data_IF_352738195830
#
_entry.id   IF_352738195830
#
_cell.length_a   1.000
_cell.length_b   1.000
_cell.length_c   1.000
_cell.angle_alpha   90.00
_cell.angle_beta   90.00
_cell.angle_gamma   90.00
#
_symmetry.space_group_name_H-M   'P 1'
#
loop_
_entity.id
_entity.type
_entity.pdbx_description
1 polymer ?
#
# COMPACT_ATOMS: atom_id res chain seq x y z
N UNK A 1 -26.67 19.16 -13.32
CA UNK A 1 -25.51 18.84 -13.02
C UNK A 1 -24.94 20.15 -11.91
N UNK A 2 -25.31 21.06 -12.11
CA UNK A 2 -24.97 22.16 -10.90
C UNK A 2 -26.31 21.93 -9.72
N UNK A 3 -27.14 21.31 -10.14
CA UNK A 3 -28.13 21.31 -9.02
C UNK A 3 -27.90 19.73 -8.27
N UNK A 4 -26.99 19.61 -7.89
CA UNK A 4 -26.17 17.82 -7.43
C UNK A 4 -25.36 18.78 -6.52
N UNK A 5 -24.45 19.83 -6.83
CA UNK A 5 -23.39 20.25 -6.18
C UNK A 5 -23.88 20.84 -4.81
N UNK A 6 -25.52 21.24 -4.31
CA UNK A 6 -25.87 22.33 -3.98
C UNK A 6 -26.52 22.17 -2.44
N UNK A 7 -26.50 20.51 -2.69
CA UNK A 7 -28.37 20.62 -1.72
C UNK A 7 -27.47 20.18 -0.06
N UNK A 8 -26.01 20.34 0.63
CA UNK A 8 -25.77 20.26 1.80
C UNK A 8 -24.50 20.28 1.48
N UNK A 9 -23.54 21.53 1.72
CA UNK A 9 -21.70 21.37 1.81
C UNK A 9 -21.61 20.38 3.07
N UNK A 10 -22.42 21.08 4.30
CA UNK A 10 -21.67 20.12 5.63
C UNK A 10 -21.67 18.59 5.51
N UNK A 11 -23.30 18.11 4.59
CA UNK A 11 -23.75 16.73 4.48
C UNK A 11 -22.33 15.97 3.62
N UNK A 12 -21.85 16.63 2.75
CA UNK A 12 -21.10 16.16 1.61
C UNK A 12 -19.31 16.11 2.88
N UNK A 13 -19.02 17.22 3.20
CA UNK A 13 -17.93 17.45 4.29
C UNK A 13 -17.91 16.10 4.99
N UNK A 14 -18.84 16.13 5.95
CA UNK A 14 -19.23 14.57 6.76
C UNK A 14 -19.46 13.44 6.13
N UNK A 15 -19.98 13.55 4.89
CA UNK A 15 -19.99 12.05 4.10
C UNK A 15 -18.29 11.69 3.41
N UNK A 16 -17.76 12.53 3.38
CA UNK A 16 -16.39 11.94 2.94
C UNK A 16 -15.53 12.04 4.35
N UNK A 17 -15.18 13.08 5.80
CA UNK A 17 -14.87 12.64 6.34
C UNK A 17 -15.17 11.25 7.35
N UNK A 18 -16.76 10.91 7.37
CA UNK A 18 -17.30 9.67 7.54
C UNK A 18 -16.43 8.34 6.54
N UNK A 19 -16.24 8.53 5.55
CA UNK A 19 -15.88 7.84 4.14
C UNK A 19 -14.17 7.30 5.11
N UNK A 20 -13.55 8.61 4.92
CA UNK A 20 -12.33 8.87 5.68
C UNK A 20 -12.10 7.62 6.57
N UNK A 21 -13.11 8.08 7.87
CA UNK A 21 -12.84 7.82 9.12
C UNK A 21 -13.30 6.33 9.17
N UNK A 22 -14.38 5.45 8.26
CA UNK A 22 -14.37 4.71 7.66
C UNK A 22 -13.28 3.32 7.51
N UNK A 23 -12.61 4.16 6.46
CA UNK A 23 -11.40 3.13 5.96
C UNK A 23 -9.80 3.33 7.09
N UNK A 24 -9.97 4.65 7.55
CA UNK A 24 -8.84 4.30 8.77
C UNK A 24 -9.40 3.56 9.57
N UNK A 25 -10.56 3.13 10.28
CA UNK A 25 -11.35 2.26 10.62
C UNK A 25 -11.22 0.66 10.31
N UNK A 26 -11.54 0.79 9.19
CA UNK A 26 -11.46 -0.51 8.65
C UNK A 26 -10.15 -0.99 8.86
N UNK A 27 -9.27 0.00 8.40
CA UNK A 27 -7.33 -0.60 8.42
C UNK A 27 -6.93 -1.05 9.81
N UNK A 28 -7.57 -1.07 10.83
CA UNK A 28 -7.50 -1.30 12.17
C UNK A 28 -7.64 -2.92 12.46
N UNK A 29 -8.90 -3.46 11.85
CA UNK A 29 -9.23 -4.38 11.70
C UNK A 29 -8.43 -5.23 10.79
N UNK A 30 -8.33 -4.86 9.53
CA UNK A 30 -7.36 -5.66 8.50
C UNK A 30 -6.20 -5.68 9.22
N UNK A 31 -5.34 -5.06 9.60
CA UNK A 31 -4.24 -5.40 10.17
C UNK A 31 -4.13 -5.77 11.74
N UNK A 32 -5.53 -5.93 12.64
CA UNK A 32 -5.53 -7.32 13.74
C UNK A 32 -5.94 -8.25 12.84
N UNK A 33 -6.97 -8.58 11.48
CA UNK A 33 -6.52 -9.63 11.46
C UNK A 33 -5.41 -10.52 10.60
N UNK A 34 -4.70 -9.71 9.91
CA UNK A 34 -3.26 -9.79 9.73
C UNK A 34 -1.55 -10.33 10.77
N UNK A 35 -2.39 -9.23 11.56
CA UNK A 35 -1.44 -10.13 12.87
C UNK A 35 -2.36 -11.43 13.15
N UNK A 36 -3.01 -11.39 13.89
CA UNK A 36 -3.92 -12.59 13.83
C UNK A 36 -3.33 -14.27 13.19
N UNK A 37 -3.71 -13.56 11.79
CA UNK A 37 -2.83 -15.06 10.87
C UNK A 37 -1.76 -15.01 10.98
N UNK A 38 -1.00 -14.05 10.99
CA UNK A 38 0.36 -14.02 11.29
C UNK A 38 0.89 -15.14 12.36
N UNK A 39 0.27 -14.87 13.74
CA UNK A 39 0.53 -15.46 14.70
C UNK A 39 -0.27 -16.38 15.39
N UNK A 40 -1.10 -16.56 14.72
CA UNK A 40 -2.10 -17.66 15.21
C UNK A 40 -1.60 -18.99 15.51
N UNK A 41 -0.69 -19.42 15.16
CA UNK A 41 -0.16 -20.98 15.22
C UNK A 41 1.06 -20.64 16.33
N UNK A 42 1.19 -19.56 16.49
CA UNK A 42 2.39 -18.89 18.08
C UNK A 42 2.45 -19.80 19.32
N UNK A 43 3.36 -20.55 19.56
CA UNK A 43 3.12 -21.15 20.97
C UNK A 43 2.45 -20.25 22.29
N UNK A 44 2.66 -19.22 22.00
CA UNK A 44 2.65 -18.47 23.35
C UNK A 44 1.42 -17.08 22.91
N UNK A 45 0.11 -17.27 23.54
CA UNK A 45 -0.65 -16.56 23.67
C UNK A 45 -0.52 -15.49 24.17
N UNK A 46 0.36 -14.45 25.01
CA UNK A 46 0.63 -13.40 25.53
C UNK A 46 1.33 -12.78 24.26
N UNK A 47 2.03 -13.64 23.33
CA UNK A 47 3.25 -12.75 22.81
C UNK A 47 2.25 -12.17 21.62
N UNK A 48 0.70 -12.66 20.75
CA UNK A 48 -0.19 -12.54 20.39
C UNK A 48 -1.05 -11.38 20.39
N UNK A 49 -1.51 -11.12 22.15
CA UNK A 49 -1.99 -9.86 22.73
C UNK A 49 -1.21 -8.61 22.51
N UNK A 50 0.12 -8.88 22.68
CA UNK A 50 1.42 -7.84 22.71
C UNK A 50 1.07 -6.95 20.94
N UNK A 51 1.16 -8.20 20.12
CA UNK A 51 0.92 -7.61 18.72
C UNK A 51 -0.32 -6.67 18.42
N UNK A 52 -1.44 -7.57 19.10
CA UNK A 52 -2.45 -6.90 19.04
C UNK A 52 -2.82 -5.18 19.27
N UNK A 53 -1.63 -5.47 20.77
CA UNK A 53 -1.33 -3.87 21.54
C UNK A 53 -0.52 -2.96 20.59
N UNK A 54 0.50 -3.62 20.31
CA UNK A 54 1.10 -2.91 18.88
C UNK A 54 0.09 -2.38 17.59
N UNK A 55 -1.01 -2.77 17.36
CA UNK A 55 -1.68 -2.38 16.52
C UNK A 55 -2.58 -1.61 17.01
N UNK A 56 -3.54 -1.82 18.35
CA UNK A 56 -4.20 -0.86 18.94
C UNK A 56 -3.56 0.58 18.92
N UNK A 57 -2.37 0.75 19.77
CA UNK A 57 -1.65 1.64 19.92
C UNK A 57 -0.70 2.23 18.64
N UNK A 58 -1.25 2.06 17.47
CA UNK A 58 -0.35 2.67 16.31
C UNK A 58 1.21 2.14 16.68
N UNK A 59 1.71 1.62 17.05
CA UNK A 59 2.99 1.39 17.59
C UNK A 59 3.79 0.47 16.37
N UNK A 60 2.70 -0.77 16.09
CA UNK A 60 3.36 -1.22 15.00
C UNK A 60 4.59 -1.21 13.47
N UNK A 61 4.49 -0.30 13.28
CA UNK A 61 5.50 0.33 11.58
C UNK A 61 6.70 0.61 13.31
N UNK A 62 6.64 0.84 14.08
CA UNK A 62 8.09 1.04 14.74
C UNK A 62 8.83 0.09 15.13
N UNK A 63 7.69 -0.65 15.58
CA UNK A 63 7.89 -2.06 16.22
C UNK A 63 8.81 -2.90 15.16
N UNK A 64 8.25 -2.94 14.06
CA UNK A 64 8.63 -4.02 12.36
C UNK A 64 9.56 -3.71 12.15
N UNK A 65 9.71 -1.99 11.59
CA UNK A 65 10.40 -0.98 11.50
C UNK A 65 12.01 -1.64 12.60
N UNK A 66 11.90 -1.70 14.01
CA UNK A 66 13.01 -2.36 14.58
C UNK A 66 13.30 -3.37 14.56
N UNK A 67 12.43 -4.58 14.40
CA UNK A 67 12.85 -6.02 13.84
C UNK A 67 13.79 -5.93 12.95
N UNK A 68 13.46 -5.54 11.89
CA UNK A 68 14.10 -5.39 10.51
C UNK A 68 15.19 -5.02 10.48
N UNK A 69 15.85 -3.72 11.06
CA UNK A 69 16.70 -3.25 11.50
C UNK A 69 17.61 -3.86 12.38
N UNK A 70 17.54 -5.29 13.17
CA UNK A 70 18.13 -6.15 13.85
C UNK A 70 18.26 -7.20 13.13
N UNK A 71 17.39 -7.19 11.85
CA UNK A 71 17.82 -8.28 11.49
C UNK A 71 17.07 -9.74 12.32
N UNK A 72 15.82 -9.60 12.85
CA UNK A 72 15.40 -10.65 13.59
C UNK A 72 14.87 -11.55 12.51
N UNK A 73 15.45 -12.85 13.02
CA UNK A 73 15.13 -13.98 12.38
C UNK A 73 13.32 -14.33 12.73
N UNK A 74 12.65 -15.45 11.52
CA UNK A 74 11.38 -15.56 11.38
C UNK A 74 11.22 -16.04 12.84
N UNK A 75 10.09 -15.83 14.15
CA UNK A 75 9.68 -16.32 15.13
C UNK A 75 8.86 -17.75 15.22
N UNK A 76 9.16 -18.74 15.45
CA UNK A 76 8.74 -20.09 15.85
C UNK A 76 7.13 -20.06 15.42
N UNK A 77 6.73 -20.48 14.63
CA UNK A 77 4.83 -20.41 14.50
C UNK A 77 4.53 -18.95 13.63
N UNK A 78 5.40 -18.51 13.58
CA UNK A 78 5.12 -16.96 12.56
C UNK A 78 4.65 -17.64 10.92
N UNK A 79 3.74 -17.02 10.28
CA UNK A 79 3.97 -17.52 8.80
C UNK A 79 4.95 -16.79 7.78
N UNK A 80 5.54 -15.63 8.05
CA UNK A 80 6.34 -14.75 7.61
C UNK A 80 7.40 -14.20 8.19
N UNK A 81 9.03 -13.98 7.83
CA UNK A 81 9.71 -13.24 8.54
C UNK A 81 9.08 -11.80 8.46
N UNK A 82 10.15 -11.21 9.52
CA UNK A 82 9.72 -9.67 10.04
C UNK A 82 9.45 -8.91 8.97
N UNK A 83 10.72 -8.89 7.89
CA UNK A 83 10.98 -7.91 6.64
C UNK A 83 9.75 -8.21 5.65
N UNK A 84 9.03 -9.30 5.49
CA UNK A 84 7.56 -9.39 4.56
C UNK A 84 6.55 -9.08 5.26
N UNK A 85 6.81 -9.39 6.58
CA UNK A 85 5.40 -9.06 7.61
C UNK A 85 5.31 -7.47 7.51
N UNK A 86 6.12 -6.41 7.44
CA UNK A 86 6.83 -4.95 7.40
C UNK A 86 6.14 -4.98 5.98
N UNK A 87 6.25 -5.49 4.82
CA UNK A 87 6.44 -4.96 3.23
C UNK A 87 4.40 -4.71 3.18
N UNK A 88 4.03 -6.51 3.84
CA UNK A 88 2.89 -6.69 3.95
C UNK A 88 1.96 -5.14 4.28
N UNK A 89 2.44 -5.17 5.46
CA UNK A 89 1.86 -4.10 6.31
C UNK A 89 1.57 -2.74 5.48
N UNK A 90 2.94 -2.20 4.89
CA UNK A 90 3.07 -1.28 4.10
C UNK A 90 2.19 -1.28 3.11
N UNK A 91 2.11 -2.46 1.86
CA UNK A 91 0.95 -2.49 0.95
C UNK A 91 0.17 -2.50 1.28
N UNK A 92 0.06 -2.55 2.45
CA UNK A 92 -1.80 -2.63 2.78
C UNK A 92 -1.92 -1.04 2.74
N UNK A 93 -0.85 -0.53 4.28
CA UNK A 93 -1.55 1.32 4.13
C UNK A 93 -1.63 1.96 2.77
N UNK A 94 -0.53 1.50 1.96
CA UNK A 94 -0.67 2.29 0.49
C UNK A 94 -1.88 2.22 0.23
N UNK A 95 -2.26 1.11 -0.16
CA UNK A 95 -3.75 0.63 -0.73
C UNK A 95 -5.05 1.05 0.00
N UNK A 96 -4.97 0.93 0.75
CA UNK A 96 -6.10 1.50 2.03
C UNK A 96 -6.45 2.57 2.71
N UNK A 97 -5.00 3.29 2.72
CA UNK A 97 -5.38 4.74 3.34
C UNK A 97 -4.14 6.02 1.67
N UNK A 98 -3.36 5.49 2.02
CA UNK A 98 -2.12 6.52 0.78
C UNK A 98 -3.26 6.83 -0.61
N UNK A 99 -3.49 5.85 -1.39
CA UNK A 99 -4.20 5.68 -2.48
C UNK A 99 -5.06 6.61 -2.62
N UNK A 100 -6.90 6.25 -1.81
CA UNK A 100 -7.48 6.83 -1.54
C UNK A 100 -7.91 8.18 -0.89
N UNK A 101 -6.83 8.42 -0.23
CA UNK A 101 -6.31 10.10 0.65
C UNK A 101 -5.79 10.49 -0.62
N UNK A 102 -5.00 10.29 -1.70
CA UNK A 102 -4.61 10.97 -2.67
C UNK A 102 -5.54 11.67 -3.60
N UNK A 103 -6.56 10.34 -3.85
CA UNK A 103 -7.87 10.93 -4.70
C UNK A 103 -8.61 12.14 -4.19
N UNK A 104 -8.88 11.47 -2.25
CA UNK A 104 -10.12 12.94 -2.04
C UNK A 104 -8.96 14.29 -2.39
N UNK A 105 -7.83 14.38 -1.76
CA UNK A 105 -7.18 15.36 -1.85
C UNK A 105 -7.00 16.38 -3.18
N UNK A 106 -6.82 14.99 -4.15
CA UNK A 106 -6.49 15.60 -5.31
C UNK A 106 -8.08 16.40 -5.92
N UNK A 107 -8.87 15.51 -5.75
CA UNK A 107 -10.39 16.48 -5.76
C UNK A 107 -10.29 17.54 -5.01
N UNK A 108 -10.55 17.53 -4.04
CA UNK A 108 -10.62 18.95 -3.17
C UNK A 108 -9.69 19.82 -3.91
N UNK A 109 -8.77 19.82 -4.37
CA UNK A 109 -7.72 21.06 -5.06
C UNK A 109 -8.26 21.29 -6.59
N UNK A 110 -8.80 20.25 -6.52
CA UNK A 110 -9.29 19.93 -8.60
C UNK A 110 -10.72 21.12 -8.19
N UNK A 111 -11.63 20.69 -6.92
CA UNK A 111 -13.08 21.13 -7.69
C UNK A 111 -13.47 21.92 -6.02
N UNK A 112 -12.39 22.67 -5.52
CA UNK A 112 -12.79 23.34 -4.00
C UNK A 112 -13.08 24.78 -4.87
N UNK A 113 -13.74 25.31 -4.43
CA UNK A 113 -14.11 26.85 -4.45
C UNK A 113 -12.75 28.13 -4.58
N UNK A 114 -12.31 27.42 -3.31
CA UNK A 114 -11.16 27.80 -2.93
C UNK A 114 -10.02 26.87 -2.20
N UNK A 115 -9.12 27.41 -3.32
CA UNK A 115 -7.61 26.64 -3.14
C UNK A 115 -6.93 27.12 -1.91
N UNK A 116 -7.33 26.31 -0.66
CA UNK A 116 -6.63 27.01 0.33
C UNK A 116 -4.75 26.53 -0.22
N UNK A 117 -3.54 27.00 0.17
CA UNK A 117 -2.29 26.77 -0.22
C UNK A 117 -2.11 25.62 0.98
N UNK A 118 -2.94 25.69 1.52
CA UNK A 118 -2.38 24.34 2.78
C UNK A 118 -2.78 22.39 2.08
N UNK A 119 -3.81 22.90 0.88
CA UNK A 119 -4.50 21.83 0.24
C UNK A 119 -3.43 20.85 -0.77
N UNK A 120 -2.88 22.08 -1.30
CA UNK A 120 -1.78 21.64 -2.54
C UNK A 120 -0.56 20.99 -1.35
N UNK A 121 -0.17 21.82 -0.20
CA UNK A 121 1.21 21.11 0.51
C UNK A 121 0.63 19.52 1.04
N UNK A 122 -0.98 19.18 1.60
CA UNK A 122 -1.24 17.86 2.16
C UNK A 122 -1.16 16.94 1.34
N UNK A 123 -1.27 17.51 -0.12
CA UNK A 123 -1.36 16.65 -0.91
C UNK A 123 0.36 15.99 -1.62
N UNK A 124 0.86 17.27 -1.74
CA UNK A 124 2.57 16.88 -2.15
C UNK A 124 2.89 16.08 -1.01
N UNK A 125 2.48 16.26 0.28
CA UNK A 125 3.38 15.63 1.40
C UNK A 125 2.84 14.04 1.56
N UNK A 126 1.19 14.00 1.02
CA UNK A 126 0.93 12.95 1.41
C UNK A 126 1.54 11.64 0.03
N UNK A 127 1.90 12.84 -1.38
CA UNK A 127 2.36 12.02 -2.70
C UNK A 127 3.63 11.62 -2.02
N UNK A 128 4.44 11.90 -1.45
CA UNK A 128 5.76 12.04 -1.39
C UNK A 128 5.86 11.16 -0.17
N UNK A 129 4.78 11.13 0.78
CA UNK A 129 4.91 9.67 1.85
C UNK A 129 4.98 8.44 1.29
N UNK A 130 3.65 8.16 0.67
CA UNK A 130 3.27 7.25 0.13
C UNK A 130 4.35 6.88 -1.33
N UNK A 131 4.83 7.62 -1.83
CA UNK A 131 6.52 7.18 -2.65
C UNK A 131 7.57 7.19 -2.74
N UNK A 132 7.80 7.31 -1.02
CA UNK A 132 8.94 7.21 -0.18
C UNK A 132 8.80 5.61 0.14
N UNK A 133 7.64 5.46 0.75
CA UNK A 133 7.27 3.88 0.69
C UNK A 133 7.09 2.48 -0.01
N UNK A 134 6.64 3.10 -1.35
CA UNK A 134 6.94 2.24 -2.14
C UNK A 134 8.41 2.03 -2.70
N UNK A 135 8.83 3.11 -2.95
CA UNK A 135 10.48 3.07 -3.16
C UNK A 135 11.10 2.60 -2.61
N UNK A 136 11.18 2.61 -1.52
CA UNK A 136 11.85 1.99 -0.48
C UNK A 136 11.71 -0.11 -0.04
N UNK A 137 9.96 -0.17 -0.30
CA UNK A 137 10.01 -1.48 -0.72
C UNK A 137 10.96 -2.21 -1.97
N UNK A 138 10.66 -1.27 -3.06
CA UNK A 138 11.00 -1.88 -4.34
C UNK A 138 12.99 -1.84 -3.91
N UNK A 139 13.19 -0.82 -3.47
CA UNK A 139 14.78 -0.54 -3.14
C UNK A 139 15.50 -1.86 -2.60
N UNK A 140 14.64 -2.66 -1.06
CA UNK A 140 14.75 -3.13 -0.54
C UNK A 140 14.79 -4.31 -1.22
N UNK A 141 14.04 -4.89 -1.72
CA UNK A 141 13.67 -5.73 -3.01
C UNK A 141 15.12 -6.41 -3.78
N UNK A 142 15.29 -5.12 -4.54
CA UNK A 142 16.53 -4.97 -5.62
C UNK A 142 17.38 -4.92 -4.62
N UNK A 143 17.92 -4.96 -3.62
CA UNK A 143 19.37 -4.95 -2.69
C UNK A 143 19.47 -6.47 -2.23
N UNK A 144 18.29 -7.25 -1.84
CA UNK A 144 18.31 -8.62 -1.79
C UNK A 144 19.17 -9.50 -2.44
N UNK A 145 19.94 -10.20 -1.83
CA UNK A 145 21.06 -11.41 -2.28
C UNK A 145 20.12 -12.15 -3.45
N UNK A 146 19.18 -13.08 -2.28
CA UNK A 146 18.18 -14.15 -3.05
C UNK A 146 17.38 -13.54 -3.71
N UNK A 147 16.99 -12.72 -3.78
CA UNK A 147 15.69 -12.19 -4.88
C UNK A 147 17.01 -12.11 -6.05
N UNK A 148 17.74 -11.34 -6.16
CA UNK A 148 18.77 -10.99 -7.59
C UNK A 148 19.42 -12.74 -7.99
N UNK A 149 19.93 -13.62 -7.26
CA UNK A 149 19.59 -14.93 -7.69
C UNK A 149 18.48 -15.79 -8.37
N UNK A 150 17.79 -15.62 -8.07
CA UNK A 150 15.99 -15.91 -8.45
C UNK A 150 15.63 -15.52 -9.57
N UNK A 151 15.90 -13.91 -9.63
CA UNK A 151 15.42 -13.05 -10.51
C UNK A 151 16.56 -12.25 -11.10
N UNK A 152 17.20 -12.77 -11.64
CA UNK A 152 18.12 -11.58 -12.27
C UNK A 152 17.97 -10.25 -13.02
N UNK A 153 17.01 -10.97 -13.96
CA UNK A 153 17.00 -10.09 -15.45
C UNK A 153 15.61 -8.79 -14.45
N UNK A 154 15.15 -9.38 -13.18
CA UNK A 154 14.25 -8.19 -12.80
C UNK A 154 15.12 -7.46 -11.76
N UNK A 155 16.02 -8.23 -10.80
CA UNK A 155 16.45 -7.36 -10.15
C UNK A 155 18.19 -7.43 -10.29
N UNK A 156 18.47 -6.37 -9.35
CA UNK A 156 20.01 -5.69 -9.69
C UNK A 156 20.13 -4.70 -10.15
N UNK A 157 18.95 -3.57 -10.82
CA UNK A 157 19.11 -2.37 -11.11
C UNK A 157 19.85 -1.39 -10.14
N UNK A 158 19.83 -1.64 -8.95
CA UNK A 158 20.69 -0.62 -7.58
C UNK A 158 22.24 -1.10 -7.87
N UNK A 159 22.99 -0.21 -8.10
CA UNK A 159 24.84 -0.47 -8.22
C UNK A 159 25.14 -0.59 -6.67
N UNK A 160 25.88 -1.12 -6.57
CA UNK A 160 26.59 -1.12 -5.21
C UNK A 160 27.28 -0.31 -4.40
N UNK A 161 27.97 0.89 -5.37
CA UNK A 161 28.50 2.01 -5.72
C UNK A 161 27.47 3.16 -4.76
N UNK A 162 27.57 3.25 -3.19
CA UNK A 162 26.63 4.33 -2.48
C UNK A 162 26.48 5.76 -3.26
N UNK A 163 27.19 6.22 -4.32
CA UNK A 163 26.54 7.68 -4.55
C UNK A 163 25.49 7.30 -5.32
N UNK A 164 25.59 6.36 -6.18
CA UNK A 164 24.65 5.64 -6.93
C UNK A 164 23.30 5.01 -6.77
N UNK A 165 23.40 4.51 -5.65
CA UNK A 165 22.75 4.02 -5.24
C UNK A 165 21.43 5.18 -4.63
N UNK A 166 22.58 6.52 -4.08
CA UNK A 166 21.37 7.28 -3.74
C UNK A 166 20.72 8.47 -4.94
N UNK A 167 21.20 7.90 -5.89
CA UNK A 167 20.72 8.44 -7.33
C UNK A 167 19.52 7.78 -7.99
N UNK A 168 19.74 6.74 -7.62
CA UNK A 168 18.90 5.65 -7.81
C UNK A 168 17.73 5.52 -7.24
N UNK A 169 18.11 5.66 -6.06
CA UNK A 169 16.60 5.82 -4.97
C UNK A 169 15.64 7.18 -4.93
N UNK A 170 17.04 8.23 -5.66
CA UNK A 170 16.20 9.38 -5.66
C UNK A 170 15.18 9.63 -7.04
N UNK A 171 15.56 8.81 -8.21
CA UNK A 171 15.09 8.52 -9.20
C UNK A 171 13.93 7.75 -8.99
N UNK A 172 13.80 6.78 -8.50
CA UNK A 172 12.65 5.93 -8.51
C UNK A 172 11.38 6.76 -7.47
N UNK A 173 12.26 7.08 -6.55
CA UNK A 173 10.74 8.27 -5.74
C UNK A 173 10.62 9.03 -6.61
N UNK A 174 11.27 10.23 -7.29
CA UNK A 174 10.35 11.10 -8.09
C UNK A 174 9.52 10.44 -9.21
N UNK A 175 9.89 9.41 -10.27
CA UNK A 175 9.51 8.86 -11.06
C UNK A 175 7.19 8.46 -10.34
N UNK A 176 7.99 7.52 -9.11
CA UNK A 176 6.96 6.92 -8.34
C UNK A 176 5.83 8.38 -7.70
N UNK A 177 6.22 9.30 -7.22
CA UNK A 177 5.80 10.52 -7.24
C UNK A 177 4.81 11.01 -8.34
N UNK A 178 5.86 11.13 -9.31
CA UNK A 178 5.09 11.77 -10.16
C UNK A 178 3.87 10.92 -11.28
N UNK A 179 4.31 9.38 -11.15
CA UNK A 179 2.85 8.56 -11.66
C UNK A 179 1.89 8.27 -10.62
N UNK A 180 1.61 8.26 -9.05
CA UNK A 180 0.75 8.78 -8.47
C UNK A 180 -0.08 9.75 -8.25
N UNK A 181 0.45 10.78 -8.85
CA UNK A 181 0.12 12.04 -9.08
C UNK A 181 -0.71 12.14 -9.80
N UNK A 182 -0.27 11.70 -11.28
CA UNK A 182 -0.39 12.05 -13.05
C UNK A 182 -1.67 10.15 -12.71
N UNK A 183 -1.64 9.64 -12.05
CA UNK A 183 -2.73 8.71 -12.09
C UNK A 183 -3.80 9.18 -11.02
N UNK A 184 -3.71 9.88 -9.98
CA UNK A 184 -4.47 10.34 -8.62
C UNK A 184 -5.02 11.50 -9.92
N UNK A 185 -4.94 12.19 -10.73
CA UNK A 185 -5.03 13.39 -11.59
C UNK A 185 -6.29 12.65 -12.68
N UNK A 186 -5.52 11.98 -13.40
CA UNK A 186 -6.12 10.95 -14.70
C UNK A 186 -7.80 10.34 -13.75
N UNK A 187 -7.92 10.01 -12.70
CA UNK A 187 -8.80 9.37 -11.64
C UNK A 187 -9.98 10.13 -11.38
N UNK A 188 -9.53 10.99 -11.08
CA UNK A 188 -10.45 12.60 -10.68
C UNK A 188 -11.20 13.31 -12.07
N UNK A 189 -10.70 13.75 -12.92
CA UNK A 189 -10.94 13.91 -13.99
C UNK A 189 -12.02 13.14 -14.89
N UNK A 190 -11.52 12.13 -14.87
CA UNK A 190 -12.77 11.17 -15.41
C UNK A 190 -13.60 11.07 -14.48
N UNK A 191 -13.79 11.32 -12.82
CA UNK A 191 -14.53 10.89 -12.36
C UNK A 191 -15.70 12.50 -12.20
N UNK A 192 -14.89 13.50 -12.62
CA UNK A 192 -15.85 14.78 -13.07
C UNK A 192 -16.74 14.17 -14.37
N UNK A 193 -16.13 13.90 -15.51
CA UNK A 193 -17.20 13.94 -16.17
C UNK A 193 -18.11 12.65 -16.23
N UNK A 194 -17.88 11.51 -16.28
CA UNK A 194 -18.82 10.69 -15.87
C UNK A 194 -18.08 8.82 -14.66
N UNK A 195 -19.00 8.27 -14.43
CA UNK A 195 -18.61 7.32 -13.38
C UNK A 195 -18.26 6.02 -14.15
N UNK A 196 -19.12 6.21 -15.70
CA UNK A 196 -18.86 5.42 -16.78
C UNK A 196 -17.34 5.61 -17.26
N UNK A 197 -16.45 6.69 -17.08
CA UNK A 197 -15.52 6.89 -17.95
C UNK A 197 -14.18 6.39 -16.84
N UNK A 198 -14.94 6.48 -15.40
CA UNK A 198 -13.63 6.00 -14.29
C UNK A 198 -13.44 4.72 -14.75
N UNK A 199 -14.48 3.90 -14.93
CA UNK A 199 -14.78 2.62 -14.69
C UNK A 199 -13.61 2.05 -16.18
N UNK A 200 -13.43 3.02 -17.35
CA UNK A 200 -13.43 2.29 -18.55
C UNK A 200 -11.66 2.90 -18.23
N UNK A 201 -11.26 3.77 -17.29
CA UNK A 201 -10.09 4.14 -16.96
C UNK A 201 -9.14 2.95 -16.07
N UNK A 202 -10.11 2.60 -14.73
CA UNK A 202 -9.08 1.68 -13.81
C UNK A 202 -9.29 -0.01 -14.60
N UNK A 203 -10.10 0.06 -15.87
CA UNK A 203 -10.50 -1.47 -16.49
C UNK A 203 -8.76 -1.28 -17.69
N UNK A 204 -8.83 0.07 -18.26
CA UNK A 204 -7.59 0.15 -19.21
C UNK A 204 -6.22 -0.03 -18.25
N UNK A 205 -6.13 0.71 -16.93
CA UNK A 205 -4.60 1.01 -16.49
C UNK A 205 -4.61 -0.66 -15.70
N UNK A 206 -5.67 -1.50 -15.51
CA UNK A 206 -5.43 -2.89 -15.13
C UNK A 206 -4.87 -4.07 -15.54
N UNK A 207 -3.30 -3.94 -16.19
CA UNK A 207 -2.52 -4.32 -16.84
C UNK A 207 -2.03 -5.56 -15.49
N UNK A 208 -1.98 -5.02 -14.35
CA UNK A 208 -1.44 -6.23 -13.29
C UNK A 208 -1.93 -6.92 -13.26
N UNK A 209 -3.80 -6.16 -13.07
CA UNK A 209 -4.94 -7.45 -12.66
C UNK A 209 -5.06 -8.40 -13.76
N UNK A 210 -4.61 -8.31 -14.97
CA UNK A 210 -4.84 -8.87 -16.03
C UNK A 210 -3.74 -9.85 -16.08
N UNK A 211 -2.58 -9.18 -15.58
CA UNK A 211 -1.84 -10.68 -15.95
C UNK A 211 -1.73 -11.22 -14.45
N UNK A 212 -2.41 -10.87 -13.41
CA UNK A 212 -2.45 -11.58 -12.27
C UNK A 212 -3.81 -12.48 -12.05
N UNK A 213 -4.69 -12.23 -13.14
CA UNK A 213 -6.03 -13.22 -13.76
C UNK A 213 -5.10 -13.91 -14.26
N UNK A 214 -4.02 -14.08 -15.45
CA UNK A 214 -3.33 -14.48 -16.30
C UNK A 214 -2.78 -15.66 -15.64
N UNK A 215 -2.17 -15.16 -14.66
CA UNK A 215 -1.20 -16.66 -13.84
C UNK A 215 -2.45 -17.25 -12.44
N UNK A 216 -3.51 -16.37 -12.45
CA UNK A 216 -4.63 -17.35 -12.18
C UNK A 216 -5.49 -18.51 -12.42
N UNK A 217 -5.24 -17.83 -14.16
CA UNK A 217 -5.78 -19.11 -14.96
C UNK A 217 -4.95 -20.63 -15.27
N UNK A 218 -3.66 -19.79 -15.06
CA UNK A 218 -3.06 -20.93 -15.26
C UNK A 218 -2.10 -21.41 -13.99
N UNK A 219 -2.67 -21.05 -13.10
CA UNK A 219 -2.51 -21.97 -11.46
C UNK A 219 -1.52 -21.83 -10.95
N UNK A 220 -0.48 -20.53 -11.73
CA UNK A 220 0.74 -20.70 -11.13
C UNK A 220 1.27 -19.44 -10.49
N UNK A 221 0.49 -19.61 -9.39
CA UNK A 221 0.30 -19.30 -7.98
C UNK A 221 1.17 -20.11 -6.85
N UNK A 222 2.51 -20.48 -7.10
CA UNK A 222 3.54 -20.74 -6.43
C UNK A 222 3.77 -19.75 -4.90
N UNK A 223 2.81 -20.01 -3.95
CA UNK A 223 2.98 -19.03 -3.42
C UNK A 223 4.45 -19.48 -2.25
N UNK A 224 4.88 -18.37 -1.55
CA UNK A 224 6.14 -18.66 -0.73
C UNK A 224 5.45 -18.91 1.03
N UNK A 225 4.87 -18.40 0.94
CA UNK A 225 4.12 -18.56 2.19
C UNK A 225 3.52 -20.26 2.23
N UNK A 226 3.69 -21.07 3.72
CA UNK A 226 3.00 -22.56 3.42
C UNK A 226 1.43 -21.66 3.87
N UNK A 227 0.77 -22.20 2.98
CA UNK A 227 -0.93 -22.02 3.57
C UNK A 227 -1.32 -22.89 3.93
N UNK A 228 -1.65 -23.57 5.47
CA UNK A 228 -1.81 -24.98 5.66
C UNK A 228 -3.32 -24.95 5.63
N UNK A 229 -4.40 -25.65 5.12
CA UNK A 229 -5.62 -26.31 5.51
C UNK A 229 -6.40 -25.81 4.03
N UNK A 230 -7.44 -25.11 3.61
CA UNK A 230 -8.30 -25.10 2.73
C UNK A 230 -7.41 -24.54 1.32
N UNK A 231 -6.60 -23.44 1.83
CA UNK A 231 -5.52 -22.71 1.14
C UNK A 231 -4.25 -23.76 0.84
N UNK A 232 -3.72 -24.71 0.92
CA UNK A 232 -3.28 -25.98 0.09
C UNK A 232 -3.46 -26.73 -0.56
N UNK A 233 -4.72 -26.07 -1.37
CA UNK A 233 -5.48 -26.99 -2.28
C UNK A 233 -5.36 -26.00 -3.55
N UNK A 234 -5.14 -24.65 -3.47
CA UNK A 234 -4.16 -23.85 -4.60
C UNK A 234 -3.52 -24.15 -4.63
N UNK A 235 -2.57 -24.91 -3.41
CA UNK A 235 -0.78 -24.79 -4.27
C UNK A 235 -0.54 -26.50 -4.92
N UNK A 236 -1.33 -27.00 -5.19
CA UNK A 236 -1.12 -27.95 -6.38
C UNK A 236 -2.65 -27.67 -7.48
#
# INVERSE_FOLDING_TARGET
MRDMQDRNPVLKEALVFMSVRLANDSKKYVALALVYFQYRNHLSKSRIFTEMLYVLFAAKPGVDAYRVVLCAEKEVGALMDPRSEMVVSKCWELFAEAIPGSLIQTCAFLVGSNQPNAAIFSLVFSVFTASFTSTGVSFDFDMDKNARVQSPNFYGYVPGETKKKVKVFASMFFISACQLSAKALSCVLCAVESSMTVVFYLVGESQMLLFLAYKLFRRDFTYWIPVYGLGEILQR
#
